data_IF_396324252699
#
_entry.id   IF_396324252699
#
_cell.length_a   1.000
_cell.length_b   1.000
_cell.length_c   1.000
_cell.angle_alpha   90.00
_cell.angle_beta   90.00
_cell.angle_gamma   90.00
#
_symmetry.space_group_name_H-M   'P 1'
#
loop_
_entity.id
_entity.type
_entity.pdbx_description
1 polymer ?
#
# COMPACT_ATOMS: atom_id res chain seq x y z
N UNK A 1 -14.58 -11.63 38.78
CA UNK A 1 -14.09 -10.49 38.17
C UNK A 1 -13.80 -10.84 36.69
N UNK A 2 -15.16 -9.56 36.34
CA UNK A 2 -15.35 -9.69 34.74
C UNK A 2 -13.97 -8.85 33.92
N UNK A 3 -13.15 -9.50 33.20
CA UNK A 3 -12.30 -8.68 32.19
C UNK A 3 -13.13 -8.04 31.08
N UNK A 4 -13.13 -6.61 31.01
CA UNK A 4 -13.77 -5.56 30.24
C UNK A 4 -12.77 -5.95 28.86
N UNK A 5 -13.74 -6.34 28.05
CA UNK A 5 -13.08 -6.17 26.45
C UNK A 5 -13.25 -4.80 25.97
N UNK A 6 -11.96 -4.38 26.01
CA UNK A 6 -11.85 -3.04 25.29
C UNK A 6 -11.03 -3.35 23.93
N UNK A 7 -11.56 -3.36 22.38
CA UNK A 7 -11.23 -2.68 21.06
C UNK A 7 -12.61 -3.63 20.33
N UNK A 8 -13.74 -2.72 19.98
CA UNK A 8 -14.54 -2.60 19.29
C UNK A 8 -13.35 -1.79 17.96
N UNK A 9 -13.23 -2.00 17.14
CA UNK A 9 -11.89 -1.54 15.63
C UNK A 9 -13.24 -0.85 15.34
N UNK A 10 -13.14 0.28 15.53
CA UNK A 10 -14.89 1.50 14.75
C UNK A 10 -14.71 1.18 13.17
N UNK A 11 -15.49 0.38 12.70
CA UNK A 11 -15.67 -0.06 11.52
C UNK A 11 -15.85 1.48 10.55
N UNK A 12 -14.57 2.39 9.95
CA UNK A 12 -15.10 3.60 9.50
C UNK A 12 -14.06 3.91 8.23
N UNK A 13 -15.07 3.60 7.22
CA UNK A 13 -13.82 3.54 5.48
C UNK A 13 -14.74 3.96 4.75
N UNK A 14 -15.89 4.28 5.05
CA UNK A 14 -16.69 5.12 3.88
C UNK A 14 -17.38 6.01 4.73
N UNK A 15 -17.35 7.05 3.88
CA UNK A 15 -18.72 8.31 4.17
C UNK A 15 -20.15 7.43 3.43
N UNK A 16 -21.30 7.50 3.96
CA UNK A 16 -22.48 7.02 3.21
C UNK A 16 -22.67 7.60 2.04
N UNK A 17 -21.67 8.27 1.28
CA UNK A 17 -21.70 8.66 -0.04
C UNK A 17 -20.80 7.46 -1.03
N UNK A 18 -19.92 6.64 -0.22
CA UNK A 18 -18.60 5.86 -1.22
C UNK A 18 -17.80 6.41 -1.34
N UNK A 19 -17.29 7.63 -0.92
CA UNK A 19 -16.66 8.83 -0.93
C UNK A 19 -15.47 8.77 -0.01
N UNK A 20 -13.88 7.95 -0.56
CA UNK A 20 -12.93 7.00 0.41
C UNK A 20 -12.72 8.69 1.03
N UNK A 21 -11.97 9.22 1.66
CA UNK A 21 -11.45 9.99 2.30
C UNK A 21 -9.92 10.00 2.09
N UNK A 22 -9.34 11.00 1.90
CA UNK A 22 -7.79 11.36 2.06
C UNK A 22 -7.21 11.95 3.30
N UNK A 23 -6.00 11.11 3.86
CA UNK A 23 -5.30 11.61 4.98
C UNK A 23 -4.05 12.58 4.49
N UNK A 24 -3.03 13.20 5.51
CA UNK A 24 -2.15 13.84 4.66
C UNK A 24 -1.85 13.43 3.88
N UNK A 25 -1.32 14.78 2.39
CA UNK A 25 -0.73 14.14 1.67
C UNK A 25 -1.11 13.31 0.26
N UNK A 26 -2.75 13.68 0.34
CA UNK A 26 -3.45 12.33 -0.54
C UNK A 26 -3.77 11.35 -0.55
N UNK A 27 -3.13 10.60 0.02
CA UNK A 27 -3.27 8.98 0.66
C UNK A 27 -4.74 8.78 0.82
N UNK A 28 -5.18 7.53 0.21
CA UNK A 28 -6.35 7.39 0.08
C UNK A 28 -6.44 6.26 1.63
N UNK A 29 -7.50 6.40 1.83
CA UNK A 29 -7.98 5.75 3.87
C UNK A 29 -8.80 4.50 3.21
N UNK A 30 -7.82 3.50 2.69
CA UNK A 30 -8.52 2.30 2.97
C UNK A 30 -8.45 1.26 3.60
N UNK A 31 -9.54 0.27 4.33
CA UNK A 31 -9.39 -0.47 5.16
C UNK A 31 -8.55 -1.41 4.82
N UNK A 32 -7.68 -2.18 5.96
CA UNK A 32 -6.84 -3.21 5.87
C UNK A 32 -7.85 -4.58 5.47
N UNK A 33 -7.40 -5.14 3.87
CA UNK A 33 -8.09 -6.29 3.62
C UNK A 33 -6.84 -6.77 3.04
N UNK A 34 -6.99 -8.06 2.12
CA UNK A 34 -5.89 -8.92 1.69
C UNK A 34 -6.66 -9.38 -0.01
N UNK A 35 -6.06 -9.14 -1.27
CA UNK A 35 -6.67 -9.02 -2.61
C UNK A 35 -6.00 -8.09 -3.30
N UNK A 36 -6.48 -8.15 -4.62
CA UNK A 36 -6.30 -7.08 -5.49
C UNK A 36 -7.90 -6.10 -5.50
N UNK A 37 -9.02 -6.29 -4.73
CA UNK A 37 -10.27 -5.58 -4.96
C UNK A 37 -9.50 -4.08 -4.05
N UNK A 38 -8.88 -4.32 -2.88
CA UNK A 38 -8.49 -3.21 -2.06
C UNK A 38 -7.80 -2.55 -2.10
N UNK A 39 -6.21 -3.23 -3.53
CA UNK A 39 -5.31 -2.24 -4.10
C UNK A 39 -5.82 -1.29 -5.14
N UNK A 40 -7.02 -2.07 -6.02
CA UNK A 40 -7.73 -1.07 -6.83
C UNK A 40 -8.20 0.31 -6.68
N UNK A 41 -9.06 -0.28 -5.17
CA UNK A 41 -9.73 0.69 -5.00
C UNK A 41 -9.08 1.72 -4.37
N UNK A 42 -7.58 1.02 -3.71
CA UNK A 42 -6.54 2.66 -3.41
C UNK A 42 -6.05 3.15 -4.78
N UNK A 43 -5.71 2.66 -5.62
CA UNK A 43 -5.28 3.05 -6.54
C UNK A 43 -6.53 4.24 -7.62
N UNK A 44 -8.05 3.88 -7.68
CA UNK A 44 -8.79 4.76 -8.12
C UNK A 44 -8.53 5.87 -7.53
N UNK A 45 -8.58 5.52 -6.00
CA UNK A 45 -9.08 7.14 -5.01
C UNK A 45 -7.59 7.47 -5.34
N UNK A 46 -6.56 7.16 -5.33
CA UNK A 46 -5.37 8.28 -5.89
C UNK A 46 -5.57 9.60 -6.67
N UNK A 47 -5.29 11.07 -5.99
CA UNK A 47 -5.61 12.02 -6.42
C UNK A 47 -4.75 12.03 -7.73
N UNK A 48 -5.39 12.80 -8.88
CA UNK A 48 -4.87 13.49 -9.70
C UNK A 48 -3.95 12.22 -10.69
N UNK A 49 -2.83 12.49 -11.33
CA UNK A 49 -1.79 12.00 -11.99
C UNK A 49 -1.31 10.70 -10.85
N UNK A 50 -1.76 10.57 -10.14
CA UNK A 50 -1.05 9.52 -9.03
C UNK A 50 -2.08 8.16 -9.60
N UNK A 51 -3.09 8.25 -9.16
CA UNK A 51 -4.12 7.24 -10.23
C UNK A 51 -3.39 6.39 -11.20
N UNK A 52 -2.72 7.41 -12.21
CA UNK A 52 -2.54 6.35 -13.27
C UNK A 52 -1.26 6.41 -13.30
N UNK A 53 -0.31 6.73 -12.34
CA UNK A 53 1.25 6.30 -11.68
C UNK A 53 0.74 4.62 -11.11
N UNK A 54 -0.06 4.65 -9.97
CA UNK A 54 -0.30 3.44 -9.22
C UNK A 54 -0.97 2.62 -10.22
N UNK A 55 -1.92 2.49 -11.36
CA UNK A 55 -2.07 1.39 -12.13
C UNK A 55 -0.76 1.36 -12.94
N UNK A 56 0.65 2.17 -13.25
CA UNK A 56 1.60 1.43 -14.10
C UNK A 56 2.31 0.82 -13.36
N UNK A 57 2.48 1.18 -11.60
CA UNK A 57 3.13 0.27 -10.97
C UNK A 57 2.68 -0.86 -10.79
N UNK A 58 0.90 -0.77 -10.47
CA UNK A 58 0.39 -2.31 -10.25
C UNK A 58 0.88 -3.29 -11.55
N UNK A 59 0.47 -2.55 -12.63
CA UNK A 59 0.55 -3.51 -14.10
C UNK A 59 1.79 -4.12 -14.52
N UNK A 60 3.14 -3.00 -13.72
CA UNK A 60 3.98 -3.56 -14.05
C UNK A 60 4.74 -4.74 -13.00
N UNK A 61 4.28 -5.11 -11.81
CA UNK A 61 4.24 -5.86 -10.67
C UNK A 61 3.96 -7.04 -11.14
N UNK A 62 2.69 -6.98 -11.37
CA UNK A 62 1.96 -7.85 -11.68
C UNK A 62 2.53 -8.78 -12.92
N UNK A 63 2.94 -8.07 -14.55
CA UNK A 63 3.55 -8.72 -15.24
C UNK A 63 4.73 -9.22 -15.11
N UNK A 64 5.56 -8.71 -13.98
CA UNK A 64 6.71 -9.18 -13.61
C UNK A 64 6.80 -10.58 -12.70
N UNK A 65 5.68 -10.42 -11.51
CA UNK A 65 5.50 -11.61 -11.05
C UNK A 65 4.16 -11.70 -10.90
N UNK A 66 3.65 -13.32 -11.83
CA UNK A 66 2.70 -13.21 -12.12
C UNK A 66 1.43 -14.03 -10.99
N UNK A 67 2.18 -14.62 -9.91
CA UNK A 67 1.72 -15.00 -8.81
C UNK A 67 1.82 -13.92 -7.57
N UNK A 68 1.91 -12.74 -7.62
CA UNK A 68 1.41 -11.76 -7.00
C UNK A 68 0.58 -11.60 -6.19
N UNK A 69 1.32 -12.21 -4.69
CA UNK A 69 0.02 -11.57 -3.54
C UNK A 69 -0.31 -10.12 -3.46
N UNK A 70 -1.44 -9.67 -3.19
CA UNK A 70 -1.59 -8.06 -2.93
C UNK A 70 -2.21 -7.85 -1.68
N UNK A 71 -2.22 -6.72 -1.49
CA UNK A 71 -3.38 -6.39 0.02
C UNK A 71 -2.90 -4.35 0.46
N UNK A 72 -4.16 -4.30 1.46
CA UNK A 72 -3.79 -2.85 1.62
C UNK A 72 -3.38 -3.40 3.27
N UNK A 73 -2.18 -2.55 3.60
CA UNK A 73 -1.71 -2.87 5.23
C UNK A 73 -0.83 -1.21 5.53
N UNK A 74 -1.46 -1.33 6.43
CA UNK A 74 -1.04 0.32 7.05
C UNK A 74 -1.13 1.64 6.79
N UNK A 75 -2.05 1.31 5.65
CA UNK A 75 -2.93 2.44 5.16
C UNK A 75 -2.32 2.61 3.62
N UNK A 76 -1.63 1.65 2.95
CA UNK A 76 -0.48 1.30 2.17
C UNK A 76 -0.96 0.32 0.81
N UNK A 77 -0.83 0.01 -0.12
CA UNK A 77 -0.43 -1.30 -1.13
C UNK A 77 0.91 -1.99 -1.10
N UNK A 78 0.72 -2.78 -0.42
CA UNK A 78 2.03 -4.39 -0.45
C UNK A 78 1.18 -5.43 -1.33
N UNK A 79 2.72 -5.63 -1.94
CA UNK A 79 2.87 -6.49 -2.94
C UNK A 79 4.04 -7.86 -2.47
N UNK A 80 3.87 -9.48 -2.77
CA UNK A 80 4.23 -10.49 -2.02
C UNK A 80 4.28 -11.34 -3.10
N UNK A 81 5.29 -12.17 -2.00
CA UNK A 81 4.87 -13.54 -2.56
C UNK A 81 4.30 -14.68 -1.54
N UNK A 82 3.76 -15.96 -1.86
CA UNK A 82 3.23 -16.48 -0.94
C UNK A 82 4.67 -17.50 -0.23
N UNK A 83 4.64 -17.45 1.34
CA UNK A 83 5.90 -18.30 1.87
C UNK A 83 7.02 -17.44 1.66
N UNK A 84 7.31 -15.75 0.76
CA UNK A 84 8.46 -15.54 0.80
C UNK A 84 8.58 -13.71 1.16
N UNK A 85 7.20 -13.54 1.73
CA UNK A 85 6.23 -12.61 2.25
C UNK A 85 6.53 -10.94 1.20
N UNK A 86 6.43 -9.94 2.18
CA UNK A 86 6.45 -8.57 1.12
C UNK A 86 7.65 -7.78 0.29
N UNK A 87 7.79 -7.50 -1.09
CA UNK A 87 8.89 -7.10 -1.44
C UNK A 87 8.55 -5.75 -1.98
N UNK A 88 7.54 -5.53 -1.97
CA UNK A 88 6.96 -4.02 -2.57
C UNK A 88 6.02 -2.93 -1.75
N UNK A 89 5.92 -2.60 -1.08
CA UNK A 89 4.68 -1.12 -0.81
C UNK A 89 5.17 0.11 -1.36
N UNK A 90 3.96 0.49 -1.95
CA UNK A 90 4.52 2.17 -2.30
C UNK A 90 3.16 3.33 -1.06
N UNK A 91 3.89 4.64 -0.90
CA UNK A 91 3.02 5.28 0.05
C UNK A 91 2.69 6.93 -1.08
N UNK A 92 1.31 6.91 -1.02
CA UNK A 92 1.02 8.69 -1.69
C UNK A 92 1.26 9.72 -0.82
N UNK A 93 2.45 10.62 -1.35
CA UNK A 93 2.54 11.99 -0.37
C UNK A 93 1.94 12.73 -1.84
N UNK A 94 2.23 14.01 -0.70
CA UNK A 94 1.37 15.36 -1.81
C UNK A 94 2.08 15.71 -3.52
N UNK A 95 3.38 15.41 -3.17
CA UNK A 95 4.43 15.65 -4.47
C UNK A 95 4.80 14.10 -5.11
N UNK A 96 4.58 13.09 -4.32
CA UNK A 96 5.55 11.90 -4.66
C UNK A 96 4.67 10.76 -4.78
N UNK A 97 4.76 10.04 -5.22
CA UNK A 97 4.33 8.24 -4.98
C UNK A 97 6.18 7.68 -4.33
N UNK A 98 6.05 7.33 -2.55
CA UNK A 98 7.20 6.72 -2.29
C UNK A 98 7.10 5.12 -2.83
N UNK A 99 7.82 4.71 -3.56
CA UNK A 99 7.76 3.26 -3.16
C UNK A 99 8.86 2.84 -2.65
N UNK A 100 8.59 1.62 -2.14
CA UNK A 100 9.56 0.84 -0.90
C UNK A 100 9.78 -0.71 -1.48
N UNK A 101 11.12 -0.77 -1.43
CA UNK A 101 11.56 -2.33 -1.41
C UNK A 101 12.07 -2.81 -0.48
N UNK A 102 11.21 -3.68 0.36
CA UNK A 102 12.08 -4.31 1.65
C UNK A 102 12.85 -4.74 1.64
N UNK A 103 13.78 -5.45 1.11
CA UNK A 103 15.31 -5.92 0.75
C UNK A 103 15.72 -5.32 -0.73
N UNK A 104 15.48 -4.00 -0.30
CA UNK A 104 16.40 -2.45 -1.39
C UNK A 104 17.61 -2.57 -1.82
N UNK A 105 18.54 -3.24 -0.53
CA UNK A 105 19.88 -3.19 -0.83
C UNK A 105 20.68 -4.39 -1.31
N UNK A 106 19.34 -5.33 -1.54
CA UNK A 106 20.07 -6.26 -3.00
C UNK A 106 19.88 -6.28 -3.73
N UNK A 107 19.24 -5.14 -4.52
CA UNK A 107 19.38 -4.68 -5.52
C UNK A 107 20.57 -3.92 -6.53
N UNK A 108 20.27 -4.31 -7.82
CA UNK A 108 21.52 -3.90 -8.73
C UNK A 108 20.75 -3.00 -9.84
N UNK A 109 20.90 -1.81 -10.03
CA UNK A 109 21.64 -1.34 -8.56
C UNK A 109 21.09 -0.72 -7.58
N UNK A 110 21.18 -0.14 -6.54
CA UNK A 110 20.75 -0.01 -5.41
C UNK A 110 19.91 0.78 -5.55
N UNK A 111 18.58 0.95 -5.12
CA UNK A 111 17.94 2.04 -5.69
C UNK A 111 18.06 3.41 -4.25
N UNK A 112 18.04 4.31 -5.40
CA UNK A 112 18.35 5.82 -4.34
C UNK A 112 17.52 5.75 -2.91
N UNK A 113 17.90 6.35 -1.82
CA UNK A 113 17.19 6.54 -1.02
C UNK A 113 17.62 6.07 0.33
N UNK A 114 17.58 6.22 1.48
CA UNK A 114 17.45 6.02 3.26
C UNK A 114 16.40 6.03 3.81
N UNK A 115 16.40 4.24 4.94
CA UNK A 115 15.59 4.61 5.73
C UNK A 115 15.74 4.65 6.92
N UNK A 116 15.20 4.39 7.79
CA UNK A 116 15.58 3.50 9.41
C UNK A 116 15.90 2.35 8.80
N UNK A 117 15.35 1.52 8.23
CA UNK A 117 15.74 0.03 7.84
C UNK A 117 16.93 -0.06 7.07
N UNK A 118 17.54 -0.52 7.59
CA UNK A 118 18.94 -0.45 6.56
C UNK A 118 18.56 -0.97 5.42
N UNK A 119 17.97 -2.48 5.12
CA UNK A 119 17.80 -3.28 3.95
C UNK A 119 16.64 -2.49 2.85
N UNK A 120 15.74 -1.63 3.79
CA UNK A 120 14.88 -1.23 2.84
C UNK A 120 15.10 0.15 2.14
N UNK A 121 14.64 0.19 0.78
CA UNK A 121 15.03 1.59 0.29
C UNK A 121 13.53 2.42 -0.58
#
# INVERSE_FOLDING_TARGET
>A
MARKSKNAYKKSAENADGEVRLLSGGNPQIAKADGDAPVQKYIAHMPEWKSSLGRQLDDLIVRTVPDVQKAVRWNSPWYGVEGEGWFVSYHVFTRYVKVTFMNGSELDPEPPGSGKDPDAR
#
